data_IF_639374063500
#
_entry.id   IF_639374063500
#
_cell.length_a   1.000
_cell.length_b   1.000
_cell.length_c   1.000
_cell.angle_alpha   90.00
_cell.angle_beta   90.00
_cell.angle_gamma   90.00
#
_symmetry.space_group_name_H-M   'P 1'
#
loop_
_entity.id
_entity.type
_entity.pdbx_description
1 polymer ?
#
# COMPACT_ATOMS: atom_id res chain seq x y z
N UNK A 1 -10.94 -1.86 -4.36
CA UNK A 1 -10.21 -2.71 -3.14
C UNK A 1 -11.59 -3.43 -2.63
N UNK A 2 -10.96 -4.99 -1.95
CA UNK A 2 -11.82 -5.75 -0.87
C UNK A 2 -11.48 -5.28 0.16
N UNK A 3 -11.57 -4.86 0.77
CA UNK A 3 -11.41 -4.18 2.54
C UNK A 3 -11.74 -5.41 3.42
N UNK A 4 -12.58 -6.31 2.95
CA UNK A 4 -12.92 -7.57 4.15
C UNK A 4 -11.93 -8.74 3.97
N UNK A 5 -11.22 -8.72 2.46
CA UNK A 5 -10.65 -9.70 2.23
C UNK A 5 -9.38 -9.34 2.51
N UNK A 6 -8.72 -8.18 2.80
CA UNK A 6 -7.51 -7.70 3.17
C UNK A 6 -7.80 -7.38 4.97
N UNK A 7 -8.32 -7.66 5.36
CA UNK A 7 -8.88 -7.44 7.16
C UNK A 7 -8.69 -9.30 7.55
N UNK A 8 -9.27 -10.23 6.97
CA UNK A 8 -9.65 -11.20 6.89
C UNK A 8 -7.97 -11.67 6.63
N UNK A 9 -7.56 -11.67 5.71
CA UNK A 9 -5.60 -12.03 5.54
C UNK A 9 -4.64 -11.30 6.96
N UNK A 10 -4.69 -10.24 7.05
CA UNK A 10 -4.38 -9.42 8.33
C UNK A 10 -4.47 -10.45 9.33
N UNK A 11 -5.75 -10.58 9.73
CA UNK A 11 -5.85 -11.46 10.85
C UNK A 11 -5.52 -12.74 11.31
N UNK A 12 -5.17 -13.64 9.90
CA UNK A 12 -4.46 -14.35 10.20
C UNK A 12 -3.12 -14.42 10.24
N UNK A 13 -2.00 -13.44 10.25
CA UNK A 13 -1.02 -13.35 10.95
C UNK A 13 -0.02 -13.71 9.90
N UNK A 14 -0.07 -14.67 8.82
CA UNK A 14 1.08 -15.49 8.42
C UNK A 14 1.27 -14.73 7.05
N UNK A 15 0.90 -13.21 6.84
CA UNK A 15 0.39 -12.71 5.46
C UNK A 15 1.73 -11.65 5.88
N UNK A 16 2.82 -11.78 4.40
CA UNK A 16 3.73 -10.88 4.30
C UNK A 16 3.67 -9.98 4.11
N UNK A 17 3.78 -8.30 4.93
CA UNK A 17 2.72 -7.20 3.94
C UNK A 17 3.56 -6.48 3.38
N UNK A 18 4.57 -6.59 3.09
CA UNK A 18 5.66 -5.91 1.73
C UNK A 18 5.94 -6.79 1.22
N UNK A 19 5.51 -8.27 1.03
CA UNK A 19 5.96 -8.80 -0.30
C UNK A 19 5.45 -7.92 -1.51
N UNK A 20 6.40 -8.23 -2.07
CA UNK A 20 6.51 -7.48 -3.29
C UNK A 20 6.09 -8.46 -4.88
N UNK A 21 5.47 -7.75 -5.57
CA UNK A 21 5.38 -8.79 -6.57
C UNK A 21 6.39 -8.53 -7.77
N UNK A 22 6.46 -9.86 -8.31
CA UNK A 22 7.28 -10.29 -9.42
C UNK A 22 7.77 -9.21 -10.71
N UNK A 23 6.30 -8.58 -10.98
CA UNK A 23 6.53 -7.49 -11.91
C UNK A 23 7.05 -6.38 -11.99
N UNK A 24 6.44 -5.40 -10.78
CA UNK A 24 6.60 -3.98 -11.03
C UNK A 24 7.51 -3.80 -9.58
N UNK A 25 7.80 -4.90 -8.31
CA UNK A 25 8.06 -4.74 -7.49
C UNK A 25 7.49 -3.74 -6.59
N UNK A 26 6.32 -3.86 -6.79
CA UNK A 26 5.26 -2.86 -5.64
C UNK A 26 4.94 -3.83 -4.51
N UNK A 27 4.85 -3.24 -3.39
CA UNK A 27 4.08 -3.66 -2.04
C UNK A 27 2.50 -3.46 -2.34
N UNK A 28 1.58 -4.02 -1.69
CA UNK A 28 0.25 -3.94 -1.18
C UNK A 28 -0.60 -2.71 -1.27
N UNK A 29 0.65 -1.87 -0.24
CA UNK A 29 0.50 -0.19 0.05
C UNK A 29 1.05 0.45 -1.08
N UNK A 30 1.67 0.04 -2.00
CA UNK A 30 1.73 0.40 -3.27
C UNK A 30 0.88 0.54 -3.97
N UNK A 31 0.14 0.11 -4.44
CA UNK A 31 -0.85 -0.63 -5.07
C UNK A 31 -2.65 -0.05 -4.80
N UNK A 32 -2.91 -0.05 -3.31
CA UNK A 32 -3.16 0.58 -2.52
C UNK A 32 -3.16 2.24 -2.77
N UNK A 33 -2.31 2.70 -2.67
CA UNK A 33 -2.01 3.67 -2.88
C UNK A 33 -2.14 5.02 -4.01
N UNK A 34 -1.94 3.96 -5.69
CA UNK A 34 -1.77 4.30 -6.58
C UNK A 34 -3.37 4.31 -7.13
N UNK A 35 -4.42 3.39 -6.29
CA UNK A 35 -5.65 3.19 -6.71
C UNK A 35 -6.91 3.96 -5.89
N UNK A 36 -6.01 4.82 -5.12
CA UNK A 36 -6.73 5.70 -4.17
C UNK A 36 -7.79 4.99 -2.64
N UNK A 37 -7.62 3.63 -2.23
CA UNK A 37 -8.37 2.96 -1.86
C UNK A 37 -7.98 3.22 -0.48
N UNK A 38 -8.47 4.24 0.24
CA UNK A 38 -8.15 4.60 1.05
C UNK A 38 -8.18 4.19 2.68
N UNK A 39 -9.40 3.21 2.03
CA UNK A 39 -9.40 2.24 3.52
C UNK A 39 -8.45 1.43 3.55
N UNK A 40 -7.91 0.88 2.45
CA UNK A 40 -7.11 -0.38 2.49
C UNK A 40 -5.53 0.15 2.81
N UNK A 41 -5.01 1.46 2.30
CA UNK A 41 -4.75 2.20 3.03
C UNK A 41 -4.16 2.25 4.32
N UNK A 42 -5.65 2.81 4.79
CA UNK A 42 -5.60 2.71 7.01
C UNK A 42 -5.51 1.58 7.23
N UNK A 43 -6.12 0.56 6.75
CA UNK A 43 -5.64 -0.71 7.09
C UNK A 43 -4.65 -1.58 7.38
N UNK A 44 -3.63 -0.80 6.09
CA UNK A 44 -2.68 -1.74 6.04
C UNK A 44 -1.79 -0.39 7.17
N UNK A 45 -1.94 0.31 7.21
CA UNK A 45 -0.60 1.38 8.12
C UNK A 45 -0.87 1.41 10.05
N UNK A 46 -2.03 0.81 9.83
CA UNK A 46 -2.82 0.55 11.08
C UNK A 46 -2.23 -0.90 11.87
N UNK A 47 -1.79 -1.48 10.69
CA UNK A 47 -0.49 -2.74 11.29
C UNK A 47 0.77 -2.54 12.38
N UNK A 48 1.05 -1.46 11.70
CA UNK A 48 2.53 -0.79 12.24
C UNK A 48 3.84 -1.09 11.73
N UNK A 49 3.52 -2.31 10.86
CA UNK A 49 4.69 -3.04 10.45
C UNK A 49 5.29 -3.01 8.72
N UNK A 50 3.97 -1.85 8.18
CA UNK A 50 4.46 -2.19 6.54
C UNK A 50 5.48 -1.05 6.15
N UNK A 51 6.28 -0.92 5.56
CA UNK A 51 7.46 0.25 4.67
C UNK A 51 6.82 1.12 4.01
N UNK A 52 6.08 2.20 4.60
CA UNK A 52 5.88 2.81 3.80
C UNK A 52 6.57 4.20 2.62
N UNK A 53 8.22 3.52 2.91
CA UNK A 53 8.87 4.14 1.86
C UNK A 53 9.59 3.23 0.89
N UNK A 54 8.73 1.80 1.21
CA UNK A 54 8.98 0.57 0.01
C UNK A 54 9.24 0.98 -1.72
N UNK A 55 10.21 0.80 -2.35
CA UNK A 55 10.33 1.37 -3.54
C UNK A 55 9.98 0.06 -4.44
N UNK A 56 9.38 0.48 -5.96
CA UNK A 56 9.20 -0.13 -6.68
C UNK A 56 10.38 -0.56 -7.30
N UNK A 57 10.46 -1.71 -8.17
CA UNK A 57 11.48 -1.95 -9.15
C UNK A 57 11.51 -1.04 -10.60
N UNK A 58 10.51 -0.93 -11.34
CA UNK A 58 10.56 -0.52 -12.32
C UNK A 58 11.10 0.92 -12.56
N UNK A 59 10.70 2.40 -11.26
CA UNK A 59 10.59 3.30 -11.02
C UNK A 59 11.73 4.00 -9.80
N UNK A 60 11.65 2.88 -8.82
CA UNK A 60 11.92 3.73 -7.77
C UNK A 60 10.98 4.48 -6.93
N UNK A 61 9.81 4.30 -6.92
CA UNK A 61 8.47 5.16 -6.58
C UNK A 61 8.13 4.72 -5.60
N UNK A 62 7.94 5.56 -4.62
CA UNK A 62 6.95 5.16 -3.28
C UNK A 62 5.48 4.80 -3.39
N UNK A 63 4.93 4.65 -2.66
CA UNK A 63 3.40 4.66 -2.54
C UNK A 63 3.11 6.21 -2.18
N UNK A 64 3.79 7.17 -1.66
CA UNK A 64 3.61 8.36 -1.73
C UNK A 64 3.90 9.13 -2.73
N UNK A 65 4.65 8.75 -3.80
CA UNK A 65 4.75 8.91 -5.38
C UNK A 65 3.36 8.73 -6.14
N UNK A 66 3.12 7.79 -6.38
CA UNK A 66 1.97 6.90 -6.78
C UNK A 66 0.88 7.59 -6.32
N UNK A 67 0.45 7.82 -5.23
CA UNK A 67 -0.71 8.77 -4.41
C UNK A 67 -0.57 9.90 -5.34
N UNK A 68 0.71 10.93 -5.27
CA UNK A 68 0.57 12.18 -5.59
C UNK A 68 0.57 12.46 -7.25
N UNK A 69 1.20 11.38 -7.93
CA UNK A 69 0.54 11.51 -9.45
C UNK A 69 -0.33 11.09 -9.53
N UNK A 70 -1.08 9.85 -9.65
CA UNK A 70 -2.76 9.90 -9.34
C UNK A 70 -3.69 10.91 -8.62
N UNK A 71 -3.31 12.20 -7.60
CA UNK A 71 -3.95 13.30 -7.43
C UNK A 71 -4.94 12.83 -6.28
N UNK A 72 -4.59 11.52 -5.80
CA UNK A 72 -4.96 10.94 -4.42
C UNK A 72 -4.72 11.50 -3.44
N UNK A 73 -5.25 13.17 -3.00
CA UNK A 73 -4.71 13.84 -1.93
C UNK A 73 -5.11 13.34 -0.66
N UNK A 74 -6.11 12.45 -0.29
CA UNK A 74 -6.09 11.92 1.46
C UNK A 74 -5.41 10.99 1.06
N UNK A 75 -5.17 9.86 0.59
CA UNK A 75 -3.84 8.68 0.18
C UNK A 75 -2.68 9.66 1.21
N UNK A 76 -2.42 10.80 -0.10
CA UNK A 76 -1.17 11.77 0.03
C UNK A 76 -0.87 11.58 1.42
N UNK A 77 -2.15 12.50 2.14
CA UNK A 77 -2.67 12.64 3.46
C UNK A 77 -1.92 11.76 4.64
N UNK A 78 -2.60 10.78 4.35
CA UNK A 78 -2.52 9.04 5.22
C UNK A 78 -0.86 8.94 5.20
N UNK A 79 -0.64 9.11 3.56
CA UNK A 79 1.08 8.79 4.02
C UNK A 79 2.51 9.60 4.69
N UNK A 80 1.92 10.99 4.96
CA UNK A 80 2.54 11.73 5.25
C UNK A 80 2.80 12.05 7.03
#
# INVERSE_FOLDING_TARGET
GNEVIVKLLLERGKVDIDAKDDKDGRTPLSWAAEKGHEAIVKLLLETGKVDINAKDHEYGRTPLVWAAEKGHETVVKLLL
#
